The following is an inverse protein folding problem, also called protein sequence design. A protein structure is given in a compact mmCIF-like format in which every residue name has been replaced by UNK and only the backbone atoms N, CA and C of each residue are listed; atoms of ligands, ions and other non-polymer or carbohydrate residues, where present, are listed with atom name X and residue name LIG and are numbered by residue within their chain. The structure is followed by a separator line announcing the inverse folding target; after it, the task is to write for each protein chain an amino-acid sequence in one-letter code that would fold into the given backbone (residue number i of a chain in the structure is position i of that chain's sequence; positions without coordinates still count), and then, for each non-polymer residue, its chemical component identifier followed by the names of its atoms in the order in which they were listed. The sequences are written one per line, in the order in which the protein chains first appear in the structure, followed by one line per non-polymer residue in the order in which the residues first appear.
data_IF_245222821212
#
_entry.id   IF_245222821212
#
_cell.length_a   1.000
_cell.length_b   1.000
_cell.length_c   1.000
_cell.angle_alpha   90.00
_cell.angle_beta   90.00
_cell.angle_gamma   90.00
#
_symmetry.space_group_name_H-M   'P 1'
#
loop_
_entity.id
_entity.type
_entity.pdbx_description
1 polymer ?
#
# COMPACT_ATOMS: atom_id res chain seq x y z
N UNK A 1 -6.03 -10.73 -0.38
CA UNK A 1 -7.10 -11.46 0.14
C UNK A 1 -8.24 -10.26 -0.55
N UNK A 2 -8.47 -9.79 -1.00
CA UNK A 2 -9.94 -8.32 -1.12
C UNK A 2 -10.60 -9.43 -2.20
N UNK A 3 -9.88 -10.06 -2.89
CA UNK A 3 -10.91 -10.33 -4.24
C UNK A 3 -11.38 -11.61 -3.65
N UNK A 4 -11.10 -12.52 -2.49
CA UNK A 4 -11.26 -13.91 -2.03
C UNK A 4 -12.43 -13.53 -0.93
N UNK A 5 -12.37 -12.04 -0.64
CA UNK A 5 -13.19 -12.04 0.21
C UNK A 5 -14.63 -11.66 -0.26
N UNK A 6 -14.79 -11.81 -1.34
CA UNK A 6 -15.80 -10.75 -2.29
C UNK A 6 -16.24 -9.41 -2.78
N UNK A 7 -14.70 -9.16 -2.13
CA UNK A 7 -14.75 -7.99 -2.79
C UNK A 7 -14.49 -6.94 -4.09
N UNK A 8 -15.42 -6.23 -4.60
CA UNK A 8 -14.94 -5.71 -5.96
C UNK A 8 -14.18 -5.37 -6.53
N UNK A 9 -13.55 -6.23 -7.48
CA UNK A 9 -12.17 -5.94 -8.47
C UNK A 9 -11.97 -4.48 -8.08
N UNK A 10 -12.65 -3.46 -8.46
CA UNK A 10 -12.07 -1.65 -7.96
C UNK A 10 -11.37 -1.20 -6.71
N UNK A 11 -11.98 -1.90 -5.73
CA UNK A 11 -11.98 -1.97 -4.44
C UNK A 11 -10.65 -2.39 -4.14
N UNK A 12 -10.39 -3.90 -4.54
CA UNK A 12 -9.07 -4.13 -4.46
C UNK A 12 -7.81 -3.84 -4.83
N UNK A 13 -7.93 -3.18 -6.13
CA UNK A 13 -7.12 -2.24 -7.05
C UNK A 13 -7.14 -0.78 -6.25
N UNK A 14 -8.07 -0.38 -5.48
CA UNK A 14 -7.74 1.14 -5.22
C UNK A 14 -7.53 0.88 -3.79
N UNK A 15 -7.56 -0.24 -2.94
CA UNK A 15 -6.85 -0.37 -1.64
C UNK A 15 -5.50 -0.64 -1.95
N UNK A 16 -4.71 -1.55 -2.91
CA UNK A 16 -3.38 -1.76 -3.10
C UNK A 16 -3.01 -0.65 -3.47
N UNK A 17 -3.43 0.68 -4.19
CA UNK A 17 -2.78 1.68 -4.30
C UNK A 17 -2.99 2.85 -3.58
N UNK A 18 -3.60 2.90 -2.40
CA UNK A 18 -3.81 3.53 -1.50
C UNK A 18 -2.82 3.05 -0.52
N UNK A 19 -2.65 1.64 -0.17
CA UNK A 19 -1.31 1.23 0.57
C UNK A 19 -0.12 1.83 0.06
N UNK A 20 0.24 2.08 -0.93
CA UNK A 20 1.63 2.50 -1.38
C UNK A 20 1.32 4.10 -1.68
N UNK A 21 0.71 4.71 -1.76
CA UNK A 21 0.70 6.20 -1.49
C UNK A 21 0.77 6.38 0.29
N UNK A 22 0.44 5.80 1.06
CA UNK A 22 0.41 5.82 2.63
C UNK A 22 2.35 5.44 2.45
N UNK A 23 2.53 4.65 2.31
CA UNK A 23 4.08 4.22 2.36
C UNK A 23 4.54 5.57 1.98
N UNK A 24 4.66 5.86 1.02
CA UNK A 24 5.43 7.33 0.41
C UNK A 24 5.36 8.63 0.71
N UNK A 25 4.16 8.56 1.64
CA UNK A 25 3.74 9.79 1.86
C UNK A 25 4.60 9.78 3.45
N UNK A 26 4.64 8.37 4.57
CA UNK A 26 5.30 8.15 5.93
C UNK A 26 6.53 8.60 5.54
N UNK A 27 7.25 8.13 3.83
CA UNK A 27 8.48 8.45 3.32
C UNK A 27 9.16 9.76 3.25
N UNK A 28 8.45 10.49 2.97
CA UNK A 28 8.36 11.87 2.33
C UNK A 28 8.51 12.64 4.04
N UNK A 29 7.78 12.30 4.64
CA UNK A 29 7.63 13.04 5.97
C UNK A 29 8.66 13.12 7.17
N UNK A 30 9.06 12.07 7.09
CA UNK A 30 10.26 11.08 7.62
C UNK A 30 11.89 11.44 6.97
N UNK A 31 11.54 12.28 5.72
CA UNK A 31 13.36 11.94 5.56
C UNK A 31 13.76 10.59 5.28
N UNK A 32 12.71 9.73 5.22
CA UNK A 32 13.43 8.46 4.88
C UNK A 32 13.66 7.36 3.67
N UNK A 33 15.11 7.34 3.31
CA UNK A 33 15.29 6.49 1.94
C UNK A 33 14.05 5.69 1.79
N UNK A 34 13.80 5.38 0.52
CA UNK A 34 12.98 3.72 0.51
C UNK A 34 13.64 2.74 1.03
N UNK A 35 13.17 1.59 2.25
CA UNK A 35 13.85 0.67 2.36
C UNK A 35 12.99 -0.34 1.79
N UNK A 36 13.50 -1.53 1.07
CA UNK A 36 12.98 -2.43 -0.07
C UNK A 36 12.30 -3.75 1.26
N UNK A 37 12.64 -3.75 2.82
CA UNK A 37 12.17 -4.59 3.35
C UNK A 37 10.90 -4.11 4.19
N UNK A 38 10.69 -2.63 4.16
CA UNK A 38 9.14 -2.29 4.49
C UNK A 38 8.14 -2.60 4.16
N UNK A 39 8.54 -3.64 2.52
CA UNK A 39 6.99 -4.37 1.99
C UNK A 39 7.01 -5.54 2.76
N UNK A 40 7.73 -6.40 3.43
CA UNK A 40 7.57 -7.45 4.01
C UNK A 40 6.06 -7.26 5.36
N UNK A 41 5.29 -7.64 5.12
CA UNK A 41 4.22 -7.90 6.20
C UNK A 41 3.56 -9.19 5.62
#
# INVERSE_FOLDING_TARGET
RLLDAGKPKKVAIIACVRKMVVILNSMLRDGTMWNANMAKN
#
